data_IF_305343208042
#
_entry.id   IF_305343208042
#
_cell.length_a   1.000
_cell.length_b   1.000
_cell.length_c   1.000
_cell.angle_alpha   90.00
_cell.angle_beta   90.00
_cell.angle_gamma   90.00
#
_symmetry.space_group_name_H-M   'P 1'
#
loop_
_entity.id
_entity.type
_entity.pdbx_description
1 polymer ?
#
# COMPACT_ATOMS: atom_id res chain seq x y z
N UNK A 1 6.43 -12.52 14.22
CA UNK A 1 6.68 -12.44 13.15
C UNK A 1 6.24 -11.90 12.38
N UNK A 2 5.74 -10.73 11.70
CA UNK A 2 4.69 -10.27 10.76
C UNK A 2 5.49 -10.81 9.47
N UNK A 3 4.67 -11.58 8.61
CA UNK A 3 4.95 -12.47 7.38
C UNK A 3 5.17 -11.69 6.11
N UNK A 4 5.08 -10.43 6.39
CA UNK A 4 4.80 -9.57 5.24
C UNK A 4 5.33 -7.90 5.69
N UNK A 5 6.11 -7.16 4.82
CA UNK A 5 6.81 -6.52 4.43
C UNK A 5 6.88 -5.08 3.78
N UNK A 6 7.46 -3.64 3.33
CA UNK A 6 7.58 -3.42 2.25
C UNK A 6 8.88 -3.78 1.44
N UNK A 7 9.63 -4.66 2.09
CA UNK A 7 10.61 -5.44 1.42
C UNK A 7 10.03 -6.53 0.42
N UNK A 8 9.64 -7.45 1.37
CA UNK A 8 8.73 -8.73 0.83
C UNK A 8 6.60 -8.69 1.23
N UNK A 9 6.17 -8.56 0.34
CA UNK A 9 5.15 -9.09 0.36
C UNK A 9 3.94 -9.72 -0.71
N UNK A 10 2.74 -10.64 0.01
CA UNK A 10 2.42 -11.11 -1.14
C UNK A 10 1.82 -10.69 -2.51
N UNK A 11 2.05 -11.29 -3.59
CA UNK A 11 1.58 -10.10 -4.90
C UNK A 11 0.50 -10.56 -5.24
N UNK A 12 0.05 -11.71 -5.52
CA UNK A 12 -1.40 -12.47 -5.27
C UNK A 12 -2.77 -12.44 -4.07
N UNK A 13 -3.28 -11.72 -4.00
CA UNK A 13 -4.47 -11.34 -2.71
C UNK A 13 -5.76 -11.58 -3.44
N UNK A 14 -6.25 -12.33 -2.13
CA UNK A 14 -7.98 -12.94 -2.64
C UNK A 14 -8.30 -12.08 -1.53
N UNK A 15 -9.30 -11.33 -1.50
CA UNK A 15 -9.70 -10.54 -0.37
C UNK A 15 -10.98 -11.46 0.04
N UNK A 16 -11.31 -10.46 1.75
CA UNK A 16 -12.37 -11.66 2.03
C UNK A 16 -14.11 -11.14 1.29
N UNK A 17 -14.12 -9.95 0.44
CA UNK A 17 -15.01 -10.12 -0.71
C UNK A 17 -15.27 -10.82 -1.86
N UNK A 18 -14.45 -11.72 -2.18
CA UNK A 18 -13.98 -12.30 -2.96
C UNK A 18 -13.00 -11.77 -4.17
N UNK A 19 -12.90 -11.03 -3.79
CA UNK A 19 -12.04 -10.16 -5.14
C UNK A 19 -10.81 -10.13 -5.51
N UNK A 20 -10.28 -10.50 -6.33
CA UNK A 20 -8.64 -10.42 -6.03
C UNK A 20 -7.63 -9.28 -6.59
N UNK A 21 -6.92 -9.44 -5.93
CA UNK A 21 -6.22 -8.12 -6.16
C UNK A 21 -4.42 -9.30 -6.39
N UNK A 22 -3.98 -8.39 -7.90
CA UNK A 22 -2.89 -8.86 -8.35
C UNK A 22 -1.94 -7.73 -8.68
N UNK A 23 -0.55 -8.02 -8.12
CA UNK A 23 0.34 -6.83 -8.51
C UNK A 23 1.19 -7.47 -9.86
N UNK A 24 1.27 -6.48 -10.39
CA UNK A 24 2.17 -6.76 -11.94
C UNK A 24 3.16 -5.69 -11.84
N UNK A 25 4.39 -6.37 -13.13
CA UNK A 25 5.77 -6.02 -12.66
C UNK A 25 6.29 -5.20 -11.92
N UNK A 26 6.08 -6.31 -10.95
CA UNK A 26 7.00 -5.59 -9.34
C UNK A 26 8.08 -5.60 -10.00
N UNK A 27 9.10 -4.29 -8.83
CA UNK A 27 10.58 -3.95 -8.57
C UNK A 27 10.57 -3.38 -7.10
N UNK A 28 11.82 -3.44 -7.04
CA UNK A 28 12.49 -2.95 -5.98
C UNK A 28 13.08 -1.56 -6.36
N UNK A 29 12.68 -0.28 -5.72
CA UNK A 29 12.41 0.70 -5.74
C UNK A 29 14.31 1.45 -6.49
N UNK A 30 14.61 0.94 -5.25
CA UNK A 30 16.62 0.58 -5.17
C UNK A 30 16.89 -0.69 -4.39
N UNK A 31 18.03 -1.08 -4.16
CA UNK A 31 18.59 -2.53 -4.09
C UNK A 31 18.22 -2.79 -2.38
N UNK A 32 17.58 -2.95 -2.38
CA UNK A 32 17.35 -3.49 -0.53
C UNK A 32 16.21 -2.24 0.11
N UNK A 33 15.48 -1.68 -1.00
CA UNK A 33 14.43 -0.77 -0.53
C UNK A 33 13.46 -0.84 -0.95
N UNK A 34 11.90 -0.81 -0.50
CA UNK A 34 10.64 -1.64 -0.83
C UNK A 34 10.24 -2.21 -2.47
N UNK A 35 9.42 -3.03 -1.99
CA UNK A 35 9.05 -3.34 -3.23
C UNK A 35 8.08 -2.84 -4.17
N UNK A 36 7.81 -2.19 -5.02
CA UNK A 36 6.34 -1.79 -5.78
C UNK A 36 6.14 -1.96 -7.03
N UNK A 37 4.68 -2.28 -7.09
CA UNK A 37 4.44 -2.45 -8.74
C UNK A 37 2.99 -1.83 -9.57
N UNK A 38 2.57 -2.62 -10.63
CA UNK A 38 1.19 -2.15 -10.72
C UNK A 38 -0.28 -2.89 -9.97
N UNK A 39 -1.27 -2.29 -9.96
CA UNK A 39 -1.82 -3.25 -8.92
C UNK A 39 -3.05 -3.12 -10.21
N UNK A 40 -3.93 -4.45 -10.20
CA UNK A 40 -5.15 -5.13 -10.53
C UNK A 40 -6.06 -5.29 -9.55
N UNK A 41 -7.28 -5.24 -9.53
CA UNK A 41 -8.06 -5.25 -9.50
C UNK A 41 -9.46 -6.32 -10.18
N UNK A 42 -9.81 -7.64 -9.75
CA UNK A 42 -10.01 -8.54 -10.75
C UNK A 42 -10.50 -8.23 -12.49
N UNK A 43 -9.09 -8.10 -12.47
CA UNK A 43 -8.15 -8.19 -13.80
C UNK A 43 -8.09 -6.32 -14.23
N UNK A 44 -8.52 -5.39 -13.64
CA UNK A 44 -8.61 -4.00 -14.04
C UNK A 44 -8.07 -3.34 -13.15
N UNK A 45 -6.83 -3.02 -14.33
CA UNK A 45 -5.49 -2.11 -14.00
C UNK A 45 -5.53 -0.77 -13.14
N UNK A 46 -5.11 -0.49 -12.35
CA UNK A 46 -5.64 0.69 -11.83
C UNK A 46 -4.09 1.33 -12.53
N UNK A 47 -4.59 2.46 -13.44
CA UNK A 47 -3.50 3.27 -14.45
C UNK A 47 -3.06 4.71 -13.51
N UNK A 48 -1.96 4.86 -13.94
CA UNK A 48 -0.79 6.22 -13.20
C UNK A 48 -0.17 5.83 -11.95
N UNK A 49 -0.77 4.76 -11.42
CA UNK A 49 0.13 4.47 -10.01
C UNK A 49 0.61 3.47 -10.10
N UNK A 50 1.76 3.54 -8.77
CA UNK A 50 2.48 2.15 -8.21
C UNK A 50 2.22 2.11 -7.24
N UNK A 51 2.25 0.68 -6.81
CA UNK A 51 1.90 0.53 -5.54
C UNK A 51 2.43 -0.10 -4.81
N UNK A 52 3.23 -0.32 -3.48
CA UNK A 52 4.02 -0.99 -2.75
C UNK A 52 3.39 -1.52 -1.74
N UNK A 53 3.32 -2.58 -0.39
CA UNK A 53 2.87 -3.46 0.57
C UNK A 53 3.44 -3.29 1.54
N UNK A 54 3.34 -4.16 2.03
CA UNK A 54 1.79 -4.85 2.38
C UNK A 54 0.31 -4.06 1.95
N UNK A 55 -0.81 -4.96 1.75
CA UNK A 55 -2.10 -3.92 1.81
C UNK A 55 -3.11 -4.40 3.21
N UNK A 56 -3.99 -3.62 3.08
CA UNK A 56 -5.27 -3.72 4.10
C UNK A 56 -6.35 -3.88 3.45
N UNK A 57 -6.93 -4.34 3.80
CA UNK A 57 -8.78 -4.31 3.28
C UNK A 57 -9.76 -4.22 4.75
N UNK A 58 -10.72 -3.13 4.40
CA UNK A 58 -11.37 -2.79 5.81
C UNK A 58 -12.52 -2.57 4.21
N UNK A 59 -14.38 -3.13 4.98
CA UNK A 59 -15.26 -2.51 4.61
C UNK A 59 -15.03 -2.15 3.17
N UNK A 60 -14.86 -3.08 2.06
CA UNK A 60 -14.70 -2.67 0.85
C UNK A 60 -13.53 -1.89 -0.19
N UNK A 61 -12.55 -1.52 0.91
CA UNK A 61 -11.50 -0.62 0.75
C UNK A 61 -10.24 -1.17 0.49
N UNK A 62 -9.35 -1.02 -0.16
CA UNK A 62 -7.98 -1.13 0.05
C UNK A 62 -6.85 -0.08 0.57
N UNK A 63 -6.26 -0.67 1.51
CA UNK A 63 -5.13 1.05 1.68
C UNK A 63 -3.75 0.14 1.55
N UNK A 64 -3.33 0.57 0.70
CA UNK A 64 -2.20 0.65 0.69
C UNK A 64 -1.16 1.54 -0.04
N UNK A 65 0.52 1.39 0.45
CA UNK A 65 1.25 2.58 0.40
C UNK A 65 1.42 2.67 -1.71
N UNK A 66 0.88 4.01 -1.62
CA UNK A 66 1.23 4.68 -3.51
C UNK A 66 2.23 5.12 -3.77
N UNK A 67 3.59 5.17 -4.32
CA UNK A 67 4.93 5.46 -4.41
C UNK A 67 4.24 6.51 -5.66
N UNK A 68 5.13 7.53 -5.09
CA UNK A 68 5.15 8.92 -6.18
C UNK A 68 6.71 9.51 -6.29
N UNK A 69 7.26 9.77 -7.09
CA UNK A 69 8.49 10.25 -7.44
C UNK A 69 7.74 11.75 -7.95
N UNK A 70 8.52 12.61 -7.56
CA UNK A 70 8.64 13.99 -7.44
C UNK A 70 10.27 14.61 -7.94
N UNK A 71 10.39 15.66 -8.61
CA UNK A 71 11.73 16.06 -9.27
C UNK A 71 12.87 16.26 -8.00
N UNK A 72 12.61 16.61 -6.64
CA UNK A 72 13.77 16.30 -6.16
C UNK A 72 13.71 15.39 -4.77
N UNK A 73 12.12 14.61 -4.56
CA UNK A 73 11.72 14.01 -3.67
C UNK A 73 10.77 12.80 -4.11
N UNK A 74 11.07 11.11 -3.83
CA UNK A 74 10.04 10.10 -3.74
C UNK A 74 9.75 9.81 -2.58
N UNK A 75 8.70 9.03 -2.52
CA UNK A 75 8.07 8.50 -0.90
C UNK A 75 6.83 7.88 -1.13
N UNK A 76 6.18 7.65 -0.09
CA UNK A 76 5.00 6.92 -0.56
C UNK A 76 4.05 7.44 0.73
N UNK A 77 2.87 7.94 -0.43
CA UNK A 77 1.27 8.10 0.14
C UNK A 77 0.60 6.84 1.23
N UNK A 78 0.13 6.96 2.01
CA UNK A 78 -1.28 6.12 1.84
C UNK A 78 -2.24 6.79 1.42
N UNK A 79 -2.89 5.40 0.34
CA UNK A 79 -3.21 5.36 -0.39
C UNK A 79 -5.16 4.38 0.05
N UNK A 80 -6.51 4.81 -0.13
CA UNK A 80 -7.83 4.54 -0.10
C UNK A 80 -8.24 4.08 -1.41
N UNK A 81 -8.60 2.71 -1.62
CA UNK A 81 -8.96 2.44 -3.15
C UNK A 81 -10.52 1.97 -2.77
N UNK A 82 -11.65 2.31 -3.14
CA UNK A 82 -12.50 1.98 -3.38
C UNK A 82 -12.35 0.56 -4.22
N UNK A 83 -12.70 -0.79 -3.98
CA UNK A 83 -12.60 -2.19 -4.73
C UNK A 83 -13.94 -1.81 -6.09
N UNK A 84 -14.53 -1.37 -5.75
CA UNK A 84 -16.01 -1.15 -6.70
C UNK A 84 -15.78 -0.33 -7.38
N UNK A 85 -15.33 0.80 -7.21
CA UNK A 85 -15.55 1.95 -7.80
C UNK A 85 -14.32 2.43 -8.74
N UNK A 86 -12.92 1.32 -8.16
CA UNK A 86 -11.20 2.15 -8.65
C UNK A 86 -11.24 2.78 -7.97
N UNK A 87 -11.93 4.17 -7.58
CA UNK A 87 -11.29 5.74 -7.46
C UNK A 87 -10.50 5.04 -5.86
N UNK A 88 -8.97 6.43 -6.14
CA UNK A 88 -8.18 6.16 -5.53
C UNK A 88 -7.65 7.44 -4.90
N UNK A 89 -7.79 7.43 -3.37
CA UNK A 89 -7.82 9.00 -2.88
C UNK A 89 -6.88 8.69 -1.50
N UNK A 90 -5.64 10.02 -1.91
CA UNK A 90 -4.53 9.62 -1.10
C UNK A 90 -4.98 10.69 0.70
N UNK A 91 -4.87 9.60 1.31
CA UNK A 91 -5.54 10.17 2.80
C UNK A 91 -3.97 10.62 3.69
N UNK A 92 -2.88 10.36 3.37
CA UNK A 92 -1.40 11.05 4.17
C UNK A 92 -1.10 11.84 3.43
N UNK A 93 0.05 12.38 4.50
CA UNK A 93 1.45 12.72 3.69
C UNK A 93 1.97 11.72 2.94
N UNK A 94 3.26 12.54 2.56
CA UNK A 94 4.35 11.46 2.06
C UNK A 94 5.39 10.88 3.27
N UNK A 95 5.63 9.74 3.01
CA UNK A 95 6.76 8.83 3.71
C UNK A 95 7.56 8.45 3.49
N UNK A 96 9.04 8.01 3.64
CA UNK A 96 10.06 7.51 2.56
C UNK A 96 9.82 5.79 2.85
N UNK A 97 9.04 5.23 4.01
CA UNK A 97 8.33 4.35 4.07
C UNK A 97 7.03 4.33 4.59
N UNK A 98 6.03 2.89 3.63
CA UNK A 98 4.75 2.62 4.84
C UNK A 98 4.47 1.40 5.12
N UNK A 99 5.06 0.73 6.57
CA UNK A 99 4.86 -0.69 6.58
C UNK A 99 3.19 -0.78 7.97
N UNK A 100 2.45 -1.40 6.54
CA UNK A 100 1.10 -1.18 7.54
C UNK A 100 0.71 -2.16 8.58
N UNK A 101 0.41 -1.62 9.54
CA UNK A 101 0.31 -2.88 10.96
C UNK A 101 -1.52 -3.34 10.88
N UNK A 102 -2.18 -2.24 11.07
CA UNK A 102 -3.69 -2.88 11.32
C UNK A 102 -4.63 -1.46 10.82
N UNK A 103 -5.99 -2.04 10.88
CA UNK A 103 -6.99 -1.14 11.27
C UNK A 103 -7.88 -0.99 12.28
N UNK A 104 -7.69 0.08 13.03
CA UNK A 104 -8.88 0.20 14.17
C UNK A 104 -9.44 1.30 14.33
N UNK A 105 -11.02 1.05 14.77
CA UNK A 105 -11.22 2.23 15.32
C UNK A 105 -10.90 3.50 13.99
N UNK A 106 -11.41 3.08 12.76
CA UNK A 106 -11.16 3.88 11.58
C UNK A 106 -9.57 4.80 11.73
N UNK A 107 -8.84 4.13 12.25
CA UNK A 107 -7.84 4.21 12.11
C UNK A 107 -6.29 3.63 11.84
N UNK A 108 -5.52 3.90 11.04
CA UNK A 108 -4.72 3.40 10.28
C UNK A 108 -3.39 3.33 10.79
N UNK A 109 -2.36 2.47 11.74
CA UNK A 109 -1.69 1.95 12.44
C UNK A 109 -0.52 1.28 11.20
N UNK A 110 0.79 2.33 11.17
CA UNK A 110 1.74 2.28 10.39
C UNK A 110 2.99 2.34 10.60
N UNK A 111 4.38 1.67 10.60
CA UNK A 111 5.69 2.19 10.74
C UNK A 111 6.46 3.15 9.54
N UNK A 112 7.09 3.98 9.72
CA UNK A 112 7.59 4.72 9.14
C UNK A 112 8.95 4.53 8.10
N UNK A 113 9.54 3.61 8.87
CA UNK A 113 10.80 3.34 9.04
C UNK A 113 11.02 1.59 8.45
N UNK A 114 11.85 1.01 8.30
CA UNK A 114 12.49 -0.61 8.42
C UNK A 114 12.50 -0.92 9.53
N UNK A 115 13.10 -0.27 10.42
CA UNK A 115 13.35 -0.46 12.03
C UNK A 115 12.12 -0.60 12.57
N UNK A 116 11.42 -0.37 12.13
CA UNK A 116 9.84 -0.30 13.37
C UNK A 116 9.43 0.19 14.67
N UNK A 117 10.68 1.13 14.78
CA UNK A 117 10.53 2.07 15.77
C UNK A 117 9.81 2.94 16.71
N UNK A 118 8.69 3.46 15.56
CA UNK A 118 7.85 4.57 15.79
C UNK A 118 6.62 4.57 15.52
N UNK A 119 5.63 4.24 15.72
CA UNK A 119 3.78 3.71 15.58
C UNK A 119 3.31 5.55 14.96
N UNK A 120 2.75 5.36 13.81
CA UNK A 120 2.04 6.69 12.48
C UNK A 120 0.87 5.97 12.86
N UNK A 121 0.55 6.92 12.84
CA UNK A 121 -1.78 6.64 12.48
C UNK A 121 -2.23 7.45 11.99
N UNK A 122 -3.06 7.74 10.78
CA UNK A 122 -3.67 7.89 10.51
C UNK A 122 -5.39 7.72 10.41
N UNK A 123 -6.08 8.91 10.58
CA UNK A 123 -7.84 8.66 10.79
C UNK A 123 -8.45 9.15 9.62
N UNK A 124 -9.74 7.96 9.58
CA UNK A 124 -10.40 8.32 7.87
C UNK A 124 -11.72 8.30 7.92
#
# INVERSE_FOLDING_TARGET
MKLENPLSFNVNIKLPNGKEVLYLNTYEICQGCPEVGKLSIDGNILKKEVFGGPLLYNNGFIYIPCFKRRWFNSGFYLAKINTSTLEIILISDMYQIIDLIKIENFTIYFYDNLEQKEIREVSF
#
